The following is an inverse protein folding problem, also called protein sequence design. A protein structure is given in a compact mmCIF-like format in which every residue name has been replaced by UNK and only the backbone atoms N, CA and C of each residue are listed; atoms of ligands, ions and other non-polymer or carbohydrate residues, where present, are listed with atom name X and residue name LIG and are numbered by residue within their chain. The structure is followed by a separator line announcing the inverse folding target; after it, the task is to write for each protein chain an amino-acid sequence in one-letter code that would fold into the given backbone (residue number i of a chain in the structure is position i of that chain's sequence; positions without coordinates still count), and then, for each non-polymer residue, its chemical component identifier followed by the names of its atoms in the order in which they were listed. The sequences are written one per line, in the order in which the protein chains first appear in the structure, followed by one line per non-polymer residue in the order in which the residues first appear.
data_IF_578100545642
#
_entry.id   IF_578100545642
#
_cell.length_a   1.000
_cell.length_b   1.000
_cell.length_c   1.000
_cell.angle_alpha   90.00
_cell.angle_beta   90.00
_cell.angle_gamma   90.00
#
_symmetry.space_group_name_H-M   'P 1'
#
loop_
_entity.id
_entity.type
_entity.pdbx_description
1 polymer ?
#
# COMPACT_ATOMS: atom_id res chain seq x y z
N UNK A 1 4.43 -7.12 21.76
CA UNK A 1 5.33 -8.05 21.95
C UNK A 1 5.76 -8.70 20.78
N UNK A 2 7.06 -9.62 20.65
CA UNK A 2 7.09 -10.37 19.32
C UNK A 2 6.22 -11.43 18.50
N UNK A 3 5.14 -11.94 19.02
CA UNK A 3 4.07 -12.59 18.57
C UNK A 3 3.14 -11.77 17.46
N UNK A 4 2.77 -10.01 18.27
CA UNK A 4 1.65 -9.49 17.85
C UNK A 4 2.79 -8.52 16.10
N UNK A 5 3.95 -8.60 16.57
CA UNK A 5 4.72 -7.97 15.19
C UNK A 5 4.74 -9.11 14.22
N UNK A 6 4.81 -10.69 14.67
CA UNK A 6 4.56 -11.38 13.80
C UNK A 6 3.28 -11.69 13.17
N UNK A 7 1.99 -11.16 13.84
CA UNK A 7 0.84 -11.24 12.90
C UNK A 7 0.83 -10.03 11.88
N UNK A 8 1.09 -8.99 12.48
CA UNK A 8 1.25 -7.57 11.64
C UNK A 8 2.14 -7.85 9.92
N UNK A 9 3.29 -8.58 10.31
CA UNK A 9 4.32 -8.74 9.32
C UNK A 9 3.48 -9.98 8.09
N UNK A 10 3.13 -10.67 8.76
CA UNK A 10 2.17 -12.14 8.36
C UNK A 10 0.67 -11.08 7.08
N UNK A 11 0.31 -10.50 7.53
CA UNK A 11 -0.85 -9.97 7.17
C UNK A 11 -0.69 -8.82 6.07
N UNK A 12 0.58 -8.46 5.97
CA UNK A 12 0.94 -6.82 5.43
C UNK A 12 1.64 -7.73 4.63
N UNK A 13 2.36 -9.27 4.63
CA UNK A 13 3.13 -10.08 3.63
C UNK A 13 1.92 -10.52 2.63
N UNK A 14 0.60 -10.60 3.38
CA UNK A 14 -0.55 -11.60 2.45
C UNK A 14 -1.06 -10.38 1.76
N UNK A 15 -0.82 -9.10 2.01
CA UNK A 15 -1.66 -7.96 0.93
C UNK A 15 -0.98 -7.57 -0.25
N UNK A 16 0.10 -7.96 -0.08
CA UNK A 16 1.13 -7.50 -1.24
C UNK A 16 0.83 -8.24 -2.36
N UNK A 17 0.78 -9.19 -2.68
CA UNK A 17 -0.26 -10.21 -3.84
C UNK A 17 -1.29 -9.90 -3.89
N UNK A 18 -1.74 -10.09 -2.91
CA UNK A 18 -3.01 -9.05 -2.94
C UNK A 18 -3.43 -7.97 -4.24
N UNK A 19 -3.16 -7.17 -3.44
CA UNK A 19 -3.14 -6.08 -3.94
C UNK A 19 -2.31 -5.69 -5.54
N UNK A 20 -1.67 -6.86 -5.72
CA UNK A 20 -0.74 -6.68 -7.05
C UNK A 20 -1.68 -7.50 -8.45
N UNK A 21 -2.60 -8.60 -7.99
CA UNK A 21 -3.04 -9.78 -8.52
C UNK A 21 -4.55 -8.81 -9.37
N UNK A 22 -4.93 -7.99 -8.11
CA UNK A 22 -5.89 -6.50 -8.64
C UNK A 22 -5.95 -5.86 -9.61
N UNK A 23 -4.50 -5.07 -9.11
CA UNK A 23 -4.00 -4.54 -10.41
C UNK A 23 -4.11 -5.49 -11.98
N UNK A 24 -3.22 -6.72 -11.54
CA UNK A 24 -3.02 -7.03 -12.86
C UNK A 24 -4.48 -7.26 -13.78
N UNK A 25 -5.75 -7.88 -12.68
CA UNK A 25 -6.84 -8.39 -13.38
C UNK A 25 -7.32 -7.42 -14.07
N UNK A 26 -7.39 -5.98 -13.68
CA UNK A 26 -8.32 -4.48 -13.83
C UNK A 26 -6.95 -4.16 -15.16
N UNK A 27 -6.14 -4.50 -15.26
CA UNK A 27 -5.16 -4.09 -16.66
C UNK A 27 -5.18 -5.06 -17.29
N UNK A 28 -5.05 -6.53 -17.36
CA UNK A 28 -4.70 -7.95 -18.08
C UNK A 28 -5.73 -7.97 -18.42
N UNK A 29 -7.00 -8.30 -18.04
CA UNK A 29 -7.90 -9.41 -18.30
C UNK A 29 -9.07 -8.11 -18.63
N UNK A 30 -9.21 -7.29 -17.59
CA UNK A 30 -10.11 -6.21 -17.56
C UNK A 30 -10.17 -5.17 -19.06
N UNK A 31 -8.75 -4.81 -19.11
CA UNK A 31 -8.56 -3.81 -19.90
C UNK A 31 -8.94 -2.16 -19.31
N UNK A 32 -8.69 -2.08 -17.83
CA UNK A 32 -9.72 -1.11 -17.27
C UNK A 32 -8.29 -0.63 -17.01
N UNK A 33 -8.46 1.30 -17.06
CA UNK A 33 -7.34 2.06 -16.33
C UNK A 33 -7.53 2.16 -14.89
N UNK A 34 -8.51 1.90 -14.34
CA UNK A 34 -8.93 1.13 -12.81
C UNK A 34 -7.68 1.32 -12.19
N UNK A 35 -7.35 1.50 -11.32
CA UNK A 35 -5.94 1.79 -10.52
C UNK A 35 -6.43 1.43 -8.98
N UNK A 36 -5.91 -0.08 -8.71
CA UNK A 36 -6.35 0.15 -6.85
C UNK A 36 -4.87 0.12 -5.99
N UNK A 37 -5.12 0.60 -4.96
CA UNK A 37 -3.99 0.99 -4.33
C UNK A 37 -3.92 0.68 -2.77
N UNK A 38 -2.91 0.15 -2.03
CA UNK A 38 -3.14 -0.19 -0.61
C UNK A 38 -1.88 0.57 -0.03
N UNK A 39 -2.73 1.11 0.90
CA UNK A 39 -1.94 1.73 2.22
C UNK A 39 -1.65 1.37 3.93
N UNK A 40 -0.46 1.04 3.89
CA UNK A 40 -0.60 0.48 5.16
C UNK A 40 0.12 1.47 6.06
N UNK A 41 -0.68 2.04 6.71
CA UNK A 41 -0.37 3.35 7.54
C UNK A 41 0.38 2.41 8.98
N UNK A 42 1.31 3.33 9.98
CA UNK A 42 1.54 2.39 11.23
C UNK A 42 3.20 1.59 10.64
N UNK A 43 4.02 0.97 11.61
CA UNK A 43 5.03 0.33 11.19
C UNK A 43 4.83 -0.92 11.76
N UNK A 44 5.68 -1.98 11.09
CA UNK A 44 5.51 -3.25 11.27
C UNK A 44 6.00 -3.24 13.01
N UNK A 45 6.83 -2.45 13.47
CA UNK A 45 6.86 -2.24 15.00
C UNK A 45 5.92 -1.97 15.48
N UNK A 46 4.88 -1.33 15.21
CA UNK A 46 3.55 -1.24 16.04
C UNK A 46 3.47 0.54 16.58
N UNK A 47 4.25 0.98 15.54
CA UNK A 47 4.10 2.65 15.35
C UNK A 47 3.20 2.94 15.53
N UNK A 48 2.46 3.90 16.00
CA UNK A 48 1.22 4.17 15.51
C UNK A 48 1.14 5.04 14.10
N UNK A 49 0.28 5.35 13.12
CA UNK A 49 0.11 6.02 11.90
C UNK A 49 0.86 7.34 12.02
N UNK A 50 1.07 8.49 11.19
CA UNK A 50 1.10 9.62 11.46
C UNK A 50 -0.04 9.88 10.24
N UNK A 51 -0.70 10.96 10.51
CA UNK A 51 -1.98 11.01 9.43
C UNK A 51 -1.44 12.06 8.73
N UNK A 52 -0.42 13.06 8.95
CA UNK A 52 0.56 13.52 7.77
C UNK A 52 0.86 13.06 6.97
N UNK A 53 1.50 11.75 7.09
CA UNK A 53 2.25 11.19 5.93
C UNK A 53 1.00 10.42 5.31
N UNK A 54 -0.05 9.86 5.95
CA UNK A 54 -1.13 9.21 5.08
C UNK A 54 -1.81 10.95 4.29
N UNK A 55 -2.04 11.26 4.74
CA UNK A 55 -2.51 12.32 3.68
C UNK A 55 -1.49 12.66 2.56
N UNK A 56 -0.52 13.08 2.83
CA UNK A 56 0.64 13.37 1.92
C UNK A 56 0.71 11.80 0.64
N UNK A 57 0.30 10.88 1.29
CA UNK A 57 0.44 9.56 1.03
C UNK A 57 -0.74 10.12 -0.60
N UNK A 58 -2.47 9.94 -0.13
CA UNK A 58 -3.25 10.26 -0.92
C UNK A 58 -3.36 11.43 -1.76
N UNK A 59 -2.35 12.43 -1.24
CA UNK A 59 -2.47 13.52 -2.42
C UNK A 59 -1.57 13.07 -3.47
N UNK A 60 -0.62 11.98 -3.33
CA UNK A 60 0.56 11.51 -4.04
C UNK A 60 -0.49 10.63 -5.19
N UNK A 61 -0.91 9.78 -4.87
CA UNK A 61 -1.92 8.59 -4.99
C UNK A 61 -2.90 9.52 -6.52
N UNK A 62 -3.40 10.61 -5.75
CA UNK A 62 -4.24 11.69 -6.75
C UNK A 62 -3.46 12.33 -7.75
N UNK A 63 -2.57 12.29 -7.65
CA UNK A 63 -1.89 13.51 -8.36
C UNK A 63 -1.61 12.17 -9.99
N UNK A 64 -0.94 12.94 -11.14
CA UNK A 64 -1.20 12.41 -12.31
C UNK A 64 0.67 11.87 -12.07
N UNK A 65 1.52 12.37 -11.26
CA UNK A 65 2.90 11.30 -10.76
C UNK A 65 2.23 9.86 -10.98
N UNK A 66 1.49 9.67 -10.08
CA UNK A 66 0.76 8.31 -9.55
C UNK A 66 0.34 7.30 -10.58
N UNK A 67 -0.06 8.33 -11.50
CA UNK A 67 -1.02 6.97 -12.69
C UNK A 67 0.23 6.79 -13.80
N UNK A 68 1.62 6.68 -13.74
CA UNK A 68 2.79 6.73 -14.33
C UNK A 68 3.49 5.26 -13.38
N UNK A 69 3.55 5.44 -12.47
CA UNK A 69 3.79 4.66 -10.75
C UNK A 69 3.70 3.19 -11.18
N UNK A 70 4.52 2.56 -11.29
CA UNK A 70 4.73 0.74 -10.99
C UNK A 70 3.95 0.33 -9.35
N UNK A 71 4.51 1.30 -8.49
CA UNK A 71 4.24 1.25 -6.98
C UNK A 71 2.62 1.06 -6.86
N UNK A 72 2.33 0.14 -5.98
CA UNK A 72 0.75 0.03 -5.60
C UNK A 72 0.22 -0.28 -4.21
N UNK A 73 1.42 -0.44 -3.25
CA UNK A 73 1.42 -0.50 -1.98
C UNK A 73 2.34 0.42 -1.43
N UNK A 74 2.05 1.50 -0.52
CA UNK A 74 2.75 2.08 0.18
C UNK A 74 2.45 1.95 1.84
N UNK A 75 3.67 2.34 2.48
CA UNK A 75 4.03 1.64 3.50
C UNK A 75 4.50 3.22 4.21
N UNK A 76 3.96 4.39 4.70
CA UNK A 76 4.15 5.60 5.00
C UNK A 76 5.45 6.16 5.67
N UNK A 77 4.91 5.45 6.79
CA UNK A 77 5.27 5.52 8.01
C UNK A 77 6.41 4.54 8.18
N UNK A 78 7.01 3.67 7.42
CA UNK A 78 8.58 2.62 7.43
C UNK A 78 9.42 3.73 7.01
N UNK A 79 10.62 3.75 7.60
CA UNK A 79 11.51 4.12 7.52
C UNK A 79 12.30 3.25 6.25
N UNK A 80 12.78 3.96 5.18
CA UNK A 80 13.60 3.07 4.31
C UNK A 80 14.96 2.73 4.45
#
# INVERSE_FOLDING_TARGET
SGHERAKVEVFRGAMRPFATTVNQELSDVLKSNVRAFLILPGTVDGKEPSDENIMNTINYLMSDESQSSSEVIFCPDETR
#
